data_IF_762677387020
#
_entry.id   IF_762677387020
#
_cell.length_a   1.000
_cell.length_b   1.000
_cell.length_c   1.000
_cell.angle_alpha   90.00
_cell.angle_beta   90.00
_cell.angle_gamma   90.00
#
_symmetry.space_group_name_H-M   'P 1'
#
loop_
_entity.id
_entity.type
_entity.pdbx_description
1 polymer ?
#
# COMPACT_ATOMS: atom_id res chain seq x y z
N UNK A 1 26.81 -51.13 -8.15
CA UNK A 1 28.39 -51.03 -8.42
C UNK A 1 28.37 -49.58 -9.24
N UNK A 2 28.53 -48.16 -9.24
CA UNK A 2 30.44 -48.05 -9.15
C UNK A 2 31.05 -46.87 -7.72
N UNK A 3 31.59 -47.86 -7.27
CA UNK A 3 32.67 -47.00 -5.96
C UNK A 3 33.59 -46.14 -7.23
N UNK A 4 33.90 -45.02 -6.64
CA UNK A 4 35.60 -44.53 -6.75
C UNK A 4 35.37 -43.43 -7.29
N UNK A 5 35.84 -42.51 -6.47
CA UNK A 5 37.45 -41.48 -6.62
C UNK A 5 37.93 -41.70 -7.38
N UNK A 6 38.19 -40.48 -8.33
CA UNK A 6 39.55 -40.13 -8.93
C UNK A 6 40.08 -38.59 -8.56
N UNK A 7 41.54 -38.48 -7.52
CA UNK A 7 42.31 -37.25 -7.68
C UNK A 7 41.68 -35.98 -8.34
N UNK A 8 41.50 -34.94 -7.23
CA UNK A 8 41.83 -33.79 -6.76
C UNK A 8 43.67 -33.54 -7.00
N UNK A 9 43.99 -32.89 -8.32
CA UNK A 9 45.58 -32.64 -8.19
C UNK A 9 45.28 -31.41 -9.17
N UNK A 10 44.78 -30.04 -8.05
CA UNK A 10 45.16 -28.44 -9.33
C UNK A 10 46.36 -27.93 -8.02
N UNK A 11 47.69 -28.22 -8.72
CA UNK A 11 48.71 -27.36 -8.12
C UNK A 11 48.30 -26.06 -8.31
N UNK A 12 49.13 -24.65 -7.23
CA UNK A 12 48.60 -23.68 -7.55
C UNK A 12 49.53 -22.74 -8.14
N UNK A 13 48.99 -22.60 -9.32
CA UNK A 13 50.12 -21.62 -10.03
C UNK A 13 49.29 -19.87 -9.57
N UNK A 14 50.41 -19.51 -8.62
CA UNK A 14 50.59 -18.28 -7.83
C UNK A 14 50.35 -17.25 -9.02
N UNK A 15 49.78 -16.06 -8.91
CA UNK A 15 50.46 -14.72 -9.39
C UNK A 15 50.03 -14.40 -10.73
N UNK A 16 48.63 -13.70 -10.38
CA UNK A 16 48.60 -12.36 -11.44
C UNK A 16 47.12 -11.66 -10.85
N UNK A 17 47.57 -11.22 -9.35
CA UNK A 17 46.49 -10.04 -8.56
C UNK A 17 46.72 -8.73 -9.58
N UNK A 18 45.94 -8.89 -10.49
CA UNK A 18 45.80 -7.73 -11.59
C UNK A 18 44.81 -6.63 -10.45
N UNK A 19 44.82 -5.98 -9.23
CA UNK A 19 44.26 -5.39 -8.25
C UNK A 19 43.14 -4.52 -9.17
N UNK A 20 42.03 -3.96 -9.53
CA UNK A 20 41.15 -3.91 -10.22
C UNK A 20 40.75 -2.98 -8.81
N UNK A 21 41.34 -1.87 -8.38
CA UNK A 21 40.76 -1.03 -7.61
C UNK A 21 39.28 -0.34 -8.05
N UNK A 22 38.57 -1.02 -7.47
CA UNK A 22 37.02 -0.71 -7.20
C UNK A 22 37.43 0.73 -7.22
N UNK A 23 37.50 1.25 -8.57
CA UNK A 23 36.84 3.17 -8.49
C UNK A 23 35.64 3.31 -7.40
N UNK A 24 35.37 3.06 -5.74
CA UNK A 24 34.43 3.55 -5.63
C UNK A 24 33.72 5.13 -6.50
N UNK A 25 32.59 4.34 -6.60
CA UNK A 25 31.27 5.25 -6.87
C UNK A 25 31.51 6.30 -5.81
N UNK A 26 32.15 7.80 -6.37
CA UNK A 26 31.61 8.73 -5.64
C UNK A 26 30.47 8.76 -6.12
N UNK A 27 29.60 8.62 -4.82
CA UNK A 27 28.21 8.92 -4.80
C UNK A 27 28.06 10.53 -4.32
N UNK A 28 28.12 11.52 -5.65
CA UNK A 28 27.55 12.59 -5.46
C UNK A 28 26.64 12.74 -4.97
N UNK A 29 26.38 13.34 -3.28
CA UNK A 29 25.33 13.95 -3.06
C UNK A 29 24.81 14.87 -3.72
N UNK A 30 23.53 14.62 -4.21
CA UNK A 30 22.84 15.75 -5.09
C UNK A 30 22.19 16.42 -3.52
N UNK A 31 22.88 16.79 -2.99
CA UNK A 31 22.93 18.19 -2.08
C UNK A 31 21.91 19.28 -3.31
N UNK A 32 20.91 19.08 -3.57
CA UNK A 32 19.67 20.18 -3.36
C UNK A 32 19.74 20.63 -2.17
N UNK A 33 20.40 21.93 -2.57
CA UNK A 33 20.40 23.07 -1.90
C UNK A 33 19.55 23.89 -1.09
N UNK A 34 18.46 22.86 -0.55
CA UNK A 34 17.04 22.98 -0.36
C UNK A 34 16.88 22.05 1.11
N UNK A 35 16.88 22.95 1.95
CA UNK A 35 16.47 22.17 3.50
C UNK A 35 15.13 21.32 3.53
N UNK A 36 15.40 19.95 3.42
CA UNK A 36 14.73 18.56 3.29
C UNK A 36 13.80 18.36 4.29
N UNK A 37 14.57 18.82 5.93
CA UNK A 37 14.00 18.46 6.88
C UNK A 37 12.59 19.28 7.38
N UNK A 38 13.28 20.90 6.83
CA UNK A 38 12.19 21.39 6.88
C UNK A 38 10.90 21.82 6.21
N UNK A 39 11.18 21.21 4.69
CA UNK A 39 10.05 21.05 3.50
C UNK A 39 9.34 19.75 4.55
N UNK A 40 9.74 19.02 4.76
CA UNK A 40 8.64 17.91 4.97
C UNK A 40 8.26 17.91 5.83
N UNK A 41 8.58 19.00 7.36
CA UNK A 41 8.03 19.67 8.69
C UNK A 41 7.22 20.07 8.52
N UNK A 42 6.64 20.29 6.99
CA UNK A 42 5.88 22.06 6.67
C UNK A 42 4.86 20.85 5.56
N UNK A 43 5.05 19.50 5.28
CA UNK A 43 4.25 18.67 4.07
C UNK A 43 4.41 18.88 3.32
N UNK A 44 5.85 19.82 2.87
CA UNK A 44 5.67 20.05 1.42
C UNK A 44 6.85 19.06 0.58
N UNK A 45 6.29 18.62 -0.62
CA UNK A 45 7.61 17.97 -1.42
C UNK A 45 8.68 17.90 -1.12
N UNK A 46 9.76 16.52 -1.12
CA UNK A 46 10.80 16.55 -1.70
C UNK A 46 11.56 17.48 -2.79
N UNK A 47 10.57 17.06 -4.28
CA UNK A 47 11.59 17.32 -4.90
C UNK A 47 10.29 18.86 -5.50
N UNK A 48 10.49 20.42 -5.19
CA UNK A 48 9.50 21.37 -5.41
C UNK A 48 8.96 21.34 -6.48
N UNK A 49 8.87 20.34 -7.85
CA UNK A 49 8.27 20.34 -8.99
C UNK A 49 7.41 19.14 -9.49
N UNK A 50 7.07 18.71 -8.01
CA UNK A 50 6.18 17.68 -8.02
C UNK A 50 4.37 17.84 -8.21
N UNK A 51 4.76 18.76 -7.33
CA UNK A 51 3.29 19.32 -6.87
C UNK A 51 3.32 20.61 -6.22
N UNK A 52 2.14 21.64 -6.14
CA UNK A 52 2.17 22.89 -5.62
C UNK A 52 2.09 23.72 -6.63
N UNK A 53 1.78 25.51 -6.10
CA UNK A 53 2.05 26.58 -6.77
C UNK A 53 2.65 26.84 -8.00
N UNK A 54 3.80 26.61 -7.78
CA UNK A 54 5.08 26.68 -8.56
C UNK A 54 5.03 25.84 -9.89
N UNK A 55 3.99 24.10 -9.63
CA UNK A 55 3.97 23.53 -10.67
C UNK A 55 2.24 23.36 -11.62
N UNK A 56 1.76 23.80 -10.16
CA UNK A 56 0.40 23.68 -10.88
C UNK A 56 -0.62 24.75 -11.89
N UNK A 57 0.12 25.88 -10.70
CA UNK A 57 -0.40 27.13 -11.57
C UNK A 57 0.15 27.39 -12.82
N UNK A 58 -0.82 28.64 -13.53
CA UNK A 58 -0.18 29.04 -15.13
C UNK A 58 0.91 29.69 -14.70
N UNK A 59 1.73 29.73 -15.67
CA UNK A 59 3.01 30.45 -16.40
C UNK A 59 2.74 31.60 -17.01
N UNK A 60 1.59 31.82 -17.07
CA UNK A 60 1.05 33.08 -18.00
C UNK A 60 -0.32 33.32 -17.98
N UNK A 61 -1.18 34.50 -18.23
CA UNK A 61 -2.35 34.89 -18.40
C UNK A 61 -2.59 35.44 -19.54
N UNK A 62 -3.96 35.73 -19.75
CA UNK A 62 -4.28 36.59 -21.47
C UNK A 62 -4.42 38.21 -20.84
N UNK A 63 -4.21 39.19 -21.31
CA UNK A 63 -4.33 40.40 -20.85
C UNK A 63 -5.93 40.69 -20.34
N UNK A 64 -7.24 39.92 -21.57
CA UNK A 64 -8.08 39.72 -21.64
C UNK A 64 -8.89 39.01 -20.10
N UNK A 65 -8.46 38.64 -19.40
CA UNK A 65 -8.50 37.51 -18.21
C UNK A 65 -8.85 36.02 -18.72
N UNK A 66 -8.88 36.07 -19.80
CA UNK A 66 -9.39 34.51 -20.27
C UNK A 66 -8.63 33.24 -19.48
N UNK A 67 -8.52 32.11 -19.25
CA UNK A 67 -7.91 31.09 -18.26
C UNK A 67 -7.21 30.72 -20.05
N UNK A 68 -5.81 30.18 -19.22
CA UNK A 68 -4.65 29.88 -19.56
C UNK A 68 -5.01 28.22 -19.98
N UNK A 69 -5.05 27.73 -21.33
CA UNK A 69 -5.47 26.18 -21.70
C UNK A 69 -4.71 25.45 -20.96
N UNK A 70 -4.83 23.83 -20.57
CA UNK A 70 -3.97 23.42 -19.99
C UNK A 70 -3.06 22.48 -20.84
N UNK A 71 -1.94 21.99 -20.31
CA UNK A 71 -0.49 21.77 -20.87
C UNK A 71 -0.59 20.60 -20.89
N UNK A 72 -0.30 19.68 -22.13
CA UNK A 72 -0.28 18.29 -22.14
C UNK A 72 0.03 17.53 -20.63
N UNK A 73 1.47 17.97 -19.98
CA UNK A 73 0.99 17.49 -18.79
C UNK A 73 0.96 17.72 -17.29
N UNK A 74 0.40 18.92 -17.64
CA UNK A 74 -0.79 19.16 -16.18
C UNK A 74 -2.04 18.62 -16.92
N UNK A 75 -2.85 18.24 -17.21
CA UNK A 75 -3.73 17.39 -17.97
C UNK A 75 -3.54 15.97 -17.66
N UNK A 76 -1.87 15.55 -18.49
CA UNK A 76 -2.14 13.92 -17.55
C UNK A 76 -1.49 13.84 -15.92
N UNK A 77 -1.28 14.90 -15.57
CA UNK A 77 -1.39 14.55 -13.74
C UNK A 77 -2.60 14.98 -13.19
N UNK A 78 -3.69 15.79 -13.89
CA UNK A 78 -5.08 15.76 -13.49
C UNK A 78 -5.95 14.44 -13.84
N UNK A 79 -5.64 13.84 -14.70
CA UNK A 79 -6.07 13.20 -15.02
C UNK A 79 -5.62 11.29 -14.23
N UNK A 80 -4.14 11.22 -13.78
CA UNK A 80 -3.72 10.25 -13.09
C UNK A 80 -4.38 10.57 -11.84
N UNK A 81 -4.44 11.73 -11.47
CA UNK A 81 -5.13 12.12 -10.25
C UNK A 81 -6.44 11.34 -10.14
N UNK A 82 -7.26 11.62 -10.99
CA UNK A 82 -8.24 11.02 -11.12
C UNK A 82 -8.85 9.35 -10.82
N UNK A 83 -7.71 8.88 -11.82
CA UNK A 83 -7.69 7.34 -11.48
C UNK A 83 -7.50 6.93 -10.47
N UNK A 84 -6.57 7.77 -9.81
CA UNK A 84 -5.97 6.83 -7.94
C UNK A 84 -7.32 7.47 -7.13
N UNK A 85 -7.92 8.25 -7.39
CA UNK A 85 -9.27 8.75 -6.72
C UNK A 85 -10.21 7.81 -6.63
N UNK A 86 -10.61 7.25 -7.96
CA UNK A 86 -11.30 5.90 -8.13
C UNK A 86 -11.12 5.39 -7.43
N UNK A 87 -9.77 4.29 -7.79
CA UNK A 87 -9.32 3.31 -6.52
C UNK A 87 -9.59 3.39 -5.51
N UNK A 88 -9.31 4.74 -4.80
CA UNK A 88 -9.36 4.84 -3.22
C UNK A 88 -10.78 4.87 -3.02
N UNK A 89 -11.67 5.25 -3.62
CA UNK A 89 -12.78 5.15 -3.38
C UNK A 89 -13.59 3.68 -3.63
N UNK A 90 -13.50 3.41 -4.54
CA UNK A 90 -13.80 1.46 -4.71
C UNK A 90 -13.40 0.94 -3.32
N UNK A 91 -12.14 1.39 -3.42
CA UNK A 91 -11.91 0.12 -1.96
C UNK A 91 -12.16 0.53 -0.92
N UNK A 92 -12.23 1.72 -0.58
CA UNK A 92 -13.16 2.17 0.83
C UNK A 92 -14.53 1.82 0.75
N UNK A 93 -15.49 1.80 -0.27
CA UNK A 93 -16.71 1.27 -0.34
C UNK A 93 -16.54 -0.29 -0.11
N UNK A 94 -15.26 -0.96 -0.67
CA UNK A 94 -15.42 -2.54 -0.36
C UNK A 94 -15.21 -2.86 1.10
N UNK A 95 -14.52 -1.92 1.89
CA UNK A 95 -13.81 -2.49 2.94
C UNK A 95 -15.14 -2.22 3.78
N UNK A 96 -16.05 -1.21 3.45
CA UNK A 96 -17.10 -0.25 4.63
C UNK A 96 -18.32 -1.47 4.34
N UNK A 97 -18.18 -2.61 2.90
CA UNK A 97 -19.23 -3.36 2.79
C UNK A 97 -19.18 -4.76 3.55
N UNK A 98 -17.36 -4.77 3.51
CA UNK A 98 -16.94 -6.35 4.08
C UNK A 98 -17.46 -5.83 5.84
N UNK A 99 -17.41 -5.19 6.48
CA UNK A 99 -17.23 -4.54 7.72
C UNK A 99 -19.31 -4.67 7.99
N UNK A 100 -19.57 -4.34 7.08
CA UNK A 100 -21.65 -4.09 7.16
C UNK A 100 -21.62 -6.18 6.82
N UNK A 101 -21.52 -6.57 5.93
CA UNK A 101 -21.69 -7.57 5.68
C UNK A 101 -21.43 -8.71 7.06
N UNK A 102 -20.44 -9.01 7.40
CA UNK A 102 -19.73 -9.21 8.75
C UNK A 102 -20.39 -9.34 10.05
N UNK A 103 -21.09 -7.91 10.45
CA UNK A 103 -22.16 -7.61 11.36
C UNK A 103 -23.36 -8.02 11.08
N UNK A 104 -23.70 -8.08 9.98
CA UNK A 104 -25.25 -8.59 9.48
C UNK A 104 -25.43 -10.22 9.81
N UNK A 105 -24.32 -10.99 9.17
CA UNK A 105 -23.59 -12.04 9.58
C UNK A 105 -23.92 -13.01 10.68
N UNK A 106 -23.52 -11.98 11.70
CA UNK A 106 -23.11 -12.98 13.37
C UNK A 106 -24.46 -12.50 13.90
N UNK A 107 -25.27 -11.21 13.52
CA UNK A 107 -26.86 -11.06 13.98
C UNK A 107 -27.65 -12.06 13.74
N UNK A 108 -27.35 -12.10 12.31
CA UNK A 108 -28.24 -13.17 11.59
C UNK A 108 -28.37 -14.85 12.12
N UNK A 109 -26.59 -14.96 12.13
CA UNK A 109 -26.29 -16.29 13.42
C UNK A 109 -26.89 -16.34 14.51
N UNK A 110 -26.73 -15.47 15.51
CA UNK A 110 -27.37 -15.18 16.74
C UNK A 110 -28.67 -14.99 16.75
N UNK A 111 -29.75 -14.71 15.72
CA UNK A 111 -31.00 -14.64 15.31
C UNK A 111 -31.67 -16.02 15.57
N UNK A 112 -30.83 -16.91 14.37
CA UNK A 112 -30.86 -18.22 14.19
C UNK A 112 -30.88 -18.89 15.42
N UNK A 113 -29.94 -19.44 16.19
CA UNK A 113 -29.67 -19.96 17.53
C UNK A 113 -30.78 -19.72 18.59
N UNK A 114 -31.44 -18.27 18.70
CA UNK A 114 -31.82 -17.62 19.47
C UNK A 114 -33.38 -18.61 18.85
N UNK A 115 -33.98 -18.56 17.43
CA UNK A 115 -34.98 -19.04 17.37
C UNK A 115 -35.20 -20.75 17.17
N UNK A 116 -33.99 -20.99 16.98
CA UNK A 116 -33.77 -22.70 17.25
C UNK A 116 -34.43 -22.81 18.71
N UNK A 117 -33.97 -22.12 19.99
CA UNK A 117 -34.14 -22.06 21.07
C UNK A 117 -35.52 -22.20 21.37
N UNK A 118 -36.18 -20.95 21.00
CA UNK A 118 -37.84 -20.42 20.53
C UNK A 118 -38.48 -21.75 20.51
N UNK A 119 -38.21 -21.90 19.01
CA UNK A 119 -38.96 -23.40 18.59
C UNK A 119 -38.57 -24.72 19.88
N UNK A 120 -37.94 -24.90 20.90
CA UNK A 120 -37.28 -26.08 21.03
C UNK A 120 -39.18 -26.40 21.96
N UNK A 121 -39.35 -27.58 22.42
CA UNK A 121 -40.39 -27.92 23.10
C UNK A 121 -40.18 -28.04 24.26
N UNK A 122 -40.53 -28.13 24.99
CA UNK A 122 -40.77 -27.92 26.73
C UNK A 122 -40.46 -29.69 27.10
N UNK A 123 -39.11 -29.42 27.83
CA UNK A 123 -38.65 -30.66 28.30
C UNK A 123 -39.74 -31.44 29.28
N UNK A 124 -39.02 -32.57 29.09
CA UNK A 124 -40.47 -33.60 29.84
C UNK A 124 -39.57 -34.56 30.62
N UNK A 125 -40.17 -35.17 31.58
CA UNK A 125 -39.66 -36.31 32.68
C UNK A 125 -39.01 -35.88 33.54
N UNK A 126 -37.94 -36.41 33.93
CA UNK A 126 -36.88 -35.87 34.66
C UNK A 126 -36.34 -34.52 34.91
N UNK A 127 -36.29 -33.99 34.29
CA UNK A 127 -35.81 -32.54 33.53
C UNK A 127 -36.57 -31.99 34.45
N UNK A 128 -38.09 -31.74 34.31
CA UNK A 128 -39.30 -31.11 35.45
C UNK A 128 -38.98 -32.04 36.79
N UNK A 129 -38.60 -32.62 37.29
CA UNK A 129 -38.74 -33.26 38.92
C UNK A 129 -37.31 -32.56 39.13
N UNK A 130 -36.20 -32.22 38.51
CA UNK A 130 -35.28 -31.12 38.76
C UNK A 130 -35.44 -29.75 39.26
N UNK A 131 -36.60 -29.19 38.39
CA UNK A 131 -36.79 -27.30 39.08
C UNK A 131 -37.71 -27.55 40.18
N UNK A 132 -38.24 -28.40 40.66
CA UNK A 132 -39.37 -28.48 41.82
C UNK A 132 -38.78 -28.62 43.41
N UNK A 133 -37.36 -28.39 43.32
CA UNK A 133 -36.63 -28.35 44.62
C UNK A 133 -36.46 -27.14 44.80
#
# INVERSE_FOLDING_TARGET
MIVNQIGKIFHPCLLNIRSYQTLGRLKWKTDRGLDQKWRKERGLPLNPNVHGVLTDSPDYTFLDGRLTPYGVGQKMRILKQKEVLSQVIDLTEEVDFAVERHNRLLIEEENKKKAILDKKLKPKGLALLKKKK
#
